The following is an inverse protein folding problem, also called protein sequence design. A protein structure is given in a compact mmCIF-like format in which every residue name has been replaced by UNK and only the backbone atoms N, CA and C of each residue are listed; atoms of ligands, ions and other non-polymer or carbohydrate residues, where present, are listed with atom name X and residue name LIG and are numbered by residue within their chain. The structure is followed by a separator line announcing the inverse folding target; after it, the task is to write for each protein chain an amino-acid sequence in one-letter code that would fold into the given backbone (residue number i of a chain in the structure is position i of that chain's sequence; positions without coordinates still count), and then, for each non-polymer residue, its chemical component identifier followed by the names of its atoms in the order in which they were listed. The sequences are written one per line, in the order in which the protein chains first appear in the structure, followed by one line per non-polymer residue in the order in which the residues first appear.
data_IF_521905234132
#
_entry.id   IF_521905234132
#
_cell.length_a   1.000
_cell.length_b   1.000
_cell.length_c   1.000
_cell.angle_alpha   90.00
_cell.angle_beta   90.00
_cell.angle_gamma   90.00
#
_symmetry.space_group_name_H-M   'P 1'
#
loop_
_entity.id
_entity.type
_entity.pdbx_description
1 polymer ?
#
# COMPACT_ATOMS: atom_id res chain seq x y z
N UNK A 1 -17.93 8.28 9.47
CA UNK A 1 -17.22 7.06 9.48
C UNK A 1 -15.99 7.04 11.06
N UNK A 2 -16.17 6.33 11.56
CA UNK A 2 -15.23 6.34 13.28
C UNK A 2 -14.01 5.58 12.77
N UNK A 3 -13.09 6.22 13.24
CA UNK A 3 -11.56 5.59 13.37
C UNK A 3 -11.14 5.56 14.72
N UNK A 4 -9.99 4.38 14.97
CA UNK A 4 -9.46 4.81 16.02
C UNK A 4 -7.76 4.99 15.07
N UNK A 5 -7.19 6.14 15.34
CA UNK A 5 -5.79 6.14 15.31
C UNK A 5 -5.00 5.25 16.59
N UNK A 6 -3.73 4.80 15.79
CA UNK A 6 -3.51 4.06 16.38
C UNK A 6 -1.49 4.24 15.70
N UNK A 7 -0.51 3.52 16.35
CA UNK A 7 0.45 3.85 15.45
C UNK A 7 0.91 2.56 14.65
N UNK A 8 1.95 2.74 13.47
CA UNK A 8 1.61 2.52 12.32
C UNK A 8 2.48 0.80 12.72
N UNK A 9 2.76 0.88 13.57
CA UNK A 9 3.07 -0.68 13.92
C UNK A 9 2.10 -1.61 14.32
N UNK A 10 1.48 -0.95 14.89
CA UNK A 10 0.37 -1.78 15.55
C UNK A 10 -0.93 -2.46 14.12
N UNK A 11 -1.04 -1.17 13.59
CA UNK A 11 -1.38 -0.96 12.12
C UNK A 11 -1.76 -1.89 11.35
N UNK A 12 0.46 -2.60 11.33
CA UNK A 12 1.00 -3.46 10.48
C UNK A 12 0.57 -4.37 11.56
N UNK A 13 0.71 -4.35 12.61
CA UNK A 13 0.46 -5.83 13.07
C UNK A 13 -0.98 -6.42 12.53
N UNK A 14 -1.96 -5.64 12.45
CA UNK A 14 -3.40 -6.27 12.35
C UNK A 14 -3.37 -6.55 10.95
N UNK A 15 -2.49 -5.96 9.78
CA UNK A 15 -2.06 -6.47 8.85
C UNK A 15 -2.24 -8.29 8.52
N UNK A 16 -1.50 -8.70 9.85
CA UNK A 16 -0.88 -10.39 10.13
C UNK A 16 -2.51 -10.98 10.14
N UNK A 17 -3.20 -10.75 10.39
CA UNK A 17 -4.37 -11.57 10.16
C UNK A 17 -4.93 -12.26 9.06
N UNK A 18 -4.09 -11.76 7.84
CA UNK A 18 -4.52 -12.39 6.53
C UNK A 18 -3.68 -13.08 6.75
N UNK A 19 -2.45 -13.60 6.92
CA UNK A 19 -1.98 -15.04 7.19
C UNK A 19 -2.90 -15.90 7.84
N UNK A 20 -3.71 -15.68 8.82
CA UNK A 20 -4.65 -16.61 9.33
C UNK A 20 -5.94 -16.53 8.35
N UNK A 21 -6.01 -16.12 7.36
CA UNK A 21 -6.98 -16.69 6.03
C UNK A 21 -7.90 -15.06 6.52
N UNK A 22 -7.82 -14.18 7.25
CA UNK A 22 -8.22 -13.03 7.31
C UNK A 22 -8.43 -12.00 6.42
N UNK A 23 -9.12 -11.55 5.35
CA UNK A 23 -8.85 -10.33 4.74
C UNK A 23 -8.65 -9.05 5.36
N UNK A 24 -7.99 -8.33 5.07
CA UNK A 24 -7.98 -7.11 5.63
C UNK A 24 -7.72 -5.46 4.71
N UNK A 25 -9.15 -5.21 4.57
CA UNK A 25 -9.10 -3.99 4.12
C UNK A 25 -8.98 -2.43 4.48
N UNK A 26 -8.34 -2.18 3.52
CA UNK A 26 -7.25 -0.96 3.56
C UNK A 26 -7.45 0.28 2.26
N UNK A 27 -7.50 1.40 3.12
CA UNK A 27 -7.53 2.38 2.50
C UNK A 27 -5.64 3.10 1.62
N UNK A 28 -5.77 3.13 0.75
CA UNK A 28 -4.57 3.65 0.70
C UNK A 28 -4.32 4.12 -1.24
N UNK A 29 -3.20 5.41 -0.88
CA UNK A 29 -3.57 5.90 -2.34
C UNK A 29 -2.18 4.95 -3.17
N UNK A 30 -3.04 3.94 -3.71
CA UNK A 30 -2.70 3.29 -4.52
C UNK A 30 -2.69 3.02 -5.64
N UNK A 31 -3.19 4.75 -6.30
CA UNK A 31 -2.75 5.26 -7.97
C UNK A 31 -1.48 5.42 -8.19
N UNK A 32 -1.14 6.05 -7.00
CA UNK A 32 0.35 7.23 -7.16
C UNK A 32 1.37 6.42 -6.76
N UNK A 33 1.37 5.19 -6.57
CA UNK A 33 2.57 4.58 -6.47
C UNK A 33 2.54 2.51 -7.07
N UNK A 34 1.62 2.96 -8.18
CA UNK A 34 1.51 1.37 -8.93
C UNK A 34 2.26 1.96 -10.23
N UNK A 35 2.59 0.05 -10.44
CA UNK A 35 3.14 0.39 -11.98
C UNK A 35 2.35 -0.76 -12.63
N UNK A 36 2.68 -0.96 -14.32
CA UNK A 36 1.93 -1.68 -15.06
C UNK A 36 2.62 -3.35 -14.64
N UNK A 37 3.25 -3.14 -13.90
CA UNK A 37 3.87 -4.72 -13.37
C UNK A 37 2.91 -5.24 -12.08
N UNK A 38 2.17 -4.59 -11.54
CA UNK A 38 1.31 -4.66 -10.28
C UNK A 38 2.28 -5.03 -9.23
N UNK A 39 2.92 -3.47 -9.01
CA UNK A 39 3.92 -3.21 -7.77
C UNK A 39 3.54 -1.90 -7.40
N UNK A 40 3.63 -2.00 -5.83
CA UNK A 40 2.82 -0.96 -5.09
C UNK A 40 4.15 -0.19 -4.12
N UNK A 41 5.14 0.46 -4.43
CA UNK A 41 6.61 0.82 -3.60
C UNK A 41 7.17 2.24 -3.86
N UNK A 42 8.03 2.61 -2.55
CA UNK A 42 8.18 4.04 -2.88
C UNK A 42 9.30 3.96 -3.69
N UNK A 43 9.99 3.31 -4.06
CA UNK A 43 11.63 2.93 -4.26
C UNK A 43 11.28 3.27 -5.95
N UNK A 44 10.21 2.79 -6.89
CA UNK A 44 10.06 2.60 -7.95
C UNK A 44 10.90 2.97 -9.22
N UNK A 45 10.83 4.10 -9.09
CA UNK A 45 11.27 5.20 -9.93
C UNK A 45 12.14 5.92 -9.24
N UNK A 46 13.85 6.40 -9.70
CA UNK A 46 14.77 7.27 -9.84
C UNK A 46 14.52 8.38 -9.82
N UNK A 47 13.42 9.25 -9.21
CA UNK A 47 12.57 10.43 -9.54
C UNK A 47 14.15 11.79 -9.72
N UNK A 48 14.87 11.47 -8.06
CA UNK A 48 15.88 12.59 -7.76
C UNK A 48 16.75 12.34 -9.24
N UNK A 49 17.20 11.26 -10.11
CA UNK A 49 18.37 11.67 -10.83
C UNK A 49 17.47 12.10 -12.13
N UNK A 50 16.10 11.69 -12.41
CA UNK A 50 15.66 12.54 -13.48
C UNK A 50 15.00 14.18 -13.32
N UNK A 51 15.43 14.67 -12.20
CA UNK A 51 14.38 15.96 -11.90
C UNK A 51 15.11 16.40 -10.76
N UNK A 52 15.53 17.96 -10.76
CA UNK A 52 15.76 18.18 -9.60
C UNK A 52 15.15 18.81 -8.46
N UNK A 53 14.14 18.07 -8.68
CA UNK A 53 13.32 17.44 -7.56
C UNK A 53 13.27 16.85 -6.47
N UNK A 54 13.16 17.20 -5.03
CA UNK A 54 13.32 16.70 -3.63
C UNK A 54 11.78 16.20 -2.82
N UNK A 55 11.49 15.20 -3.29
CA UNK A 55 10.43 14.58 -2.39
C UNK A 55 10.16 14.17 -1.03
N UNK A 56 11.28 14.50 -0.30
CA UNK A 56 11.72 14.40 1.09
C UNK A 56 10.07 15.04 2.09
N UNK A 57 8.78 14.58 1.99
CA UNK A 57 8.18 14.90 2.84
C UNK A 57 7.66 13.70 3.72
N UNK A 58 7.11 14.08 4.99
CA UNK A 58 6.31 13.17 6.31
C UNK A 58 5.05 12.82 5.81
N UNK A 59 4.76 11.56 6.00
CA UNK A 59 3.17 11.06 5.97
C UNK A 59 2.25 12.31 6.39
N UNK A 60 2.89 12.91 7.63
CA UNK A 60 1.74 13.93 8.20
C UNK A 60 1.83 15.14 7.56
N UNK A 61 2.94 15.69 6.45
CA UNK A 61 2.65 16.50 5.97
C UNK A 61 2.11 16.17 4.44
N UNK A 62 2.25 15.34 3.93
CA UNK A 62 1.73 15.01 2.76
C UNK A 62 0.34 14.40 2.62
N UNK A 63 -0.24 14.03 4.12
CA UNK A 63 -2.18 13.81 4.21
C UNK A 63 -2.30 15.24 4.63
N UNK A 64 -1.93 16.36 4.94
CA UNK A 64 -2.38 17.36 4.82
C UNK A 64 -2.62 18.62 3.66
N UNK A 65 -2.26 17.50 2.37
CA UNK A 65 -2.36 18.29 1.56
C UNK A 65 -3.07 16.92 0.03
N UNK A 66 -3.76 15.63 0.13
CA UNK A 66 -4.36 14.68 -0.43
C UNK A 66 -5.59 15.11 0.81
N UNK A 67 -6.33 14.51 -0.39
CA UNK A 67 -7.48 14.71 -0.51
C UNK A 67 -8.23 12.73 -0.04
N UNK A 68 -9.13 12.99 0.94
CA UNK A 68 -9.08 11.45 1.71
C UNK A 68 -9.88 10.45 0.91
N UNK A 69 -9.86 10.52 -0.54
CA UNK A 69 -10.89 9.87 -1.05
C UNK A 69 -9.93 8.74 -2.04
N UNK A 70 -9.29 7.54 -1.02
CA UNK A 70 -8.44 6.69 -1.00
C UNK A 70 -9.00 5.74 -1.80
N UNK A 71 -8.05 5.02 -2.59
CA UNK A 71 -8.78 3.77 -3.47
C UNK A 71 -8.76 2.63 -2.51
N UNK A 72 -9.50 1.97 -1.97
CA UNK A 72 -9.45 0.94 -1.08
C UNK A 72 -9.23 -0.48 -1.61
N UNK A 73 -8.36 -1.11 -1.04
CA UNK A 73 -7.86 -2.28 -1.68
C UNK A 73 -7.80 -3.33 -0.29
N UNK A 74 -7.67 -4.68 -0.22
CA UNK A 74 -8.04 -5.55 0.26
C UNK A 74 -6.54 -6.60 0.75
N UNK A 75 -5.90 -6.91 1.51
CA UNK A 75 -4.71 -7.49 1.72
C UNK A 75 -5.17 -8.81 2.06
N UNK A 76 -4.53 -10.10 1.25
CA UNK A 76 -5.06 -11.18 1.54
C UNK A 76 -3.76 -12.29 2.19
N UNK A 77 -2.25 -11.69 2.16
CA UNK A 77 -1.09 -12.38 2.47
C UNK A 77 0.01 -11.54 2.85
N UNK A 78 1.11 -12.10 2.93
CA UNK A 78 1.96 -11.69 3.41
C UNK A 78 3.36 -12.81 2.90
N UNK A 79 4.81 -11.54 2.88
CA UNK A 79 5.58 -12.34 2.41
C UNK A 79 6.57 -12.25 4.48
N UNK A 80 6.99 -13.11 5.23
CA UNK A 80 7.73 -12.60 6.00
C UNK A 80 8.58 -13.38 5.86
N UNK A 81 9.89 -13.11 6.32
CA UNK A 81 11.31 -13.51 6.59
C UNK A 81 11.45 -13.00 8.04
N UNK A 82 12.39 -13.73 8.92
CA UNK A 82 12.75 -13.55 9.82
C UNK A 82 11.46 -12.81 10.84
N UNK A 83 10.29 -13.54 10.68
CA UNK A 83 9.45 -13.14 11.74
C UNK A 83 8.50 -11.40 11.08
N UNK A 84 9.34 -11.23 10.28
CA UNK A 84 8.78 -9.51 9.60
C UNK A 84 8.31 -9.58 8.18
N UNK A 85 7.12 -8.76 8.03
CA UNK A 85 6.69 -8.74 7.10
C UNK A 85 7.25 -7.80 6.22
N UNK A 86 7.95 -8.36 4.79
CA UNK A 86 8.69 -7.72 3.59
C UNK A 86 7.85 -7.05 2.51
N UNK A 87 6.55 -7.75 1.94
CA UNK A 87 5.59 -7.33 1.47
C UNK A 87 4.72 -7.85 1.42
N UNK A 88 3.40 -7.49 0.74
CA UNK A 88 2.17 -8.06 0.81
C UNK A 88 1.37 -8.39 -0.42
N UNK A 89 0.27 -9.43 -0.24
CA UNK A 89 -0.44 -9.56 -1.60
C UNK A 89 -1.95 -8.88 -1.39
N UNK A 90 -2.40 -8.01 -2.61
CA UNK A 90 -3.11 -6.97 -2.17
C UNK A 90 -3.85 -7.37 -3.46
N UNK A 91 -5.34 -7.59 -3.33
CA UNK A 91 -6.19 -7.76 -4.24
C UNK A 91 -7.13 -5.92 -4.27
N UNK A 92 -7.43 -5.97 -6.07
CA UNK A 92 -7.92 -4.66 -5.72
C UNK A 92 -9.20 -5.23 -7.44
N UNK A 93 -9.98 -4.14 -7.37
CA UNK A 93 -11.51 -4.47 -7.69
C UNK A 93 -11.20 -3.86 -9.41
N UNK A 94 -10.05 -3.62 -10.29
CA UNK A 94 -9.91 -3.29 -11.65
C UNK A 94 -9.86 -4.18 -12.71
N UNK A 95 -10.36 -5.45 -12.31
CA UNK A 95 -10.51 -6.38 -12.86
C UNK A 95 -9.55 -7.00 -13.48
N UNK A 96 -9.91 -8.89 -13.85
CA UNK A 96 -8.88 -9.98 -13.95
C UNK A 96 -7.98 -9.61 -15.34
N UNK A 97 -8.62 -8.35 -16.03
CA UNK A 97 -7.65 -7.82 -17.66
C UNK A 97 -6.84 -6.92 -17.01
N UNK A 98 -6.89 -6.09 -15.62
CA UNK A 98 -5.34 -5.43 -15.02
C UNK A 98 -4.17 -6.63 -14.73
N UNK A 99 -3.58 -5.71 -14.69
CA UNK A 99 -1.66 -6.18 -14.78
C UNK A 99 -2.03 -7.55 -13.44
N UNK A 100 -1.63 -8.49 -13.62
CA UNK A 100 -1.26 -10.21 -12.92
C UNK A 100 -2.52 -10.45 -12.24
N UNK A 101 -3.61 -9.74 -13.01
CA UNK A 101 -5.16 -10.45 -12.36
C UNK A 101 -5.89 -10.00 -11.61
N UNK A 102 -5.32 -8.50 -11.06
CA UNK A 102 -6.11 -7.87 -10.23
C UNK A 102 -4.90 -7.47 -8.85
N UNK A 103 -3.86 -8.19 -9.06
CA UNK A 103 -3.12 -8.30 -7.74
C UNK A 103 -1.77 -7.72 -8.08
N UNK A 104 -1.84 -6.59 -7.00
CA UNK A 104 -0.85 -6.07 -6.55
C UNK A 104 0.09 -6.75 -5.29
N UNK A 105 1.67 -6.45 -5.67
CA UNK A 105 2.43 -7.06 -4.44
C UNK A 105 2.98 -5.73 -4.16
#
# INVERSE_FOLDING_TARGET
MVSLNVPSDEMKGLLRNSEDGIPVWRGCESVRKWTEKGILGCNLFNVMVCTVLNMAWTKRTDSTWTDDDDPCDVVHGSDVVDGKPRRWRVENSWGEDSDKRGITR
#
